data_IF_435205028992
#
_entry.id   IF_435205028992
#
_cell.length_a   1.000
_cell.length_b   1.000
_cell.length_c   1.000
_cell.angle_alpha   90.00
_cell.angle_beta   90.00
_cell.angle_gamma   90.00
#
_symmetry.space_group_name_H-M   'P 1'
#
loop_
_entity.id
_entity.type
_entity.pdbx_description
1 polymer ?
#
# COMPACT_ATOMS: atom_id res chain seq x y z
N UNK A 1 -3.68 -23.28 25.53
CA UNK A 1 -2.27 -21.65 25.51
C UNK A 1 -3.44 -20.88 25.99
N UNK A 2 -2.36 -19.96 26.62
CA UNK A 2 -3.14 -18.24 27.39
C UNK A 2 -3.80 -17.48 25.97
N UNK A 3 -4.93 -16.98 26.07
CA UNK A 3 -5.41 -16.27 24.74
C UNK A 3 -4.13 -14.81 24.74
N UNK A 4 -3.60 -14.63 25.48
CA UNK A 4 -1.89 -13.51 25.66
C UNK A 4 -0.94 -14.39 24.29
N UNK A 5 -0.46 -15.32 24.64
CA UNK A 5 0.68 -16.29 23.65
C UNK A 5 -0.13 -16.20 22.33
N UNK A 6 -1.82 -16.57 22.44
CA UNK A 6 -2.15 -17.30 20.98
C UNK A 6 -1.92 -15.61 19.87
N UNK A 7 -2.66 -14.25 21.06
CA UNK A 7 -2.59 -12.94 20.11
C UNK A 7 -0.64 -12.95 19.77
N UNK A 8 0.03 -13.26 20.60
CA UNK A 8 1.54 -12.90 20.54
C UNK A 8 2.09 -13.73 19.25
N UNK A 9 1.81 -14.97 19.09
CA UNK A 9 2.19 -15.69 18.12
C UNK A 9 1.52 -15.57 16.48
N UNK A 10 0.29 -14.90 16.93
CA UNK A 10 -0.18 -14.64 15.58
C UNK A 10 -0.11 -13.75 14.97
N UNK A 11 0.24 -12.60 15.80
CA UNK A 11 0.87 -10.89 15.73
C UNK A 11 2.41 -11.08 14.95
N UNK A 12 2.82 -11.94 15.31
CA UNK A 12 4.31 -12.41 14.85
C UNK A 12 4.36 -12.72 13.74
N UNK A 13 3.26 -14.08 13.49
CA UNK A 13 3.39 -14.64 12.09
C UNK A 13 2.76 -13.54 11.02
N UNK A 14 1.72 -12.50 11.72
CA UNK A 14 1.03 -11.69 10.18
C UNK A 14 2.29 -10.57 10.22
N UNK A 15 3.36 -10.18 11.15
CA UNK A 15 4.42 -9.53 10.97
C UNK A 15 5.85 -9.99 9.82
N UNK A 16 5.76 -11.13 9.74
CA UNK A 16 6.35 -12.16 9.31
C UNK A 16 6.14 -11.79 7.48
N UNK A 17 4.59 -11.98 7.69
CA UNK A 17 3.92 -12.27 6.29
C UNK A 17 3.91 -11.25 5.74
N UNK A 18 3.74 -10.03 6.67
CA UNK A 18 3.53 -8.54 5.44
C UNK A 18 4.97 -8.19 5.45
N UNK A 19 5.63 -8.63 6.14
CA UNK A 19 7.41 -8.07 5.80
C UNK A 19 7.50 -8.75 4.68
N UNK A 20 7.41 -10.01 4.37
CA UNK A 20 8.22 -10.69 3.33
C UNK A 20 6.88 -10.03 1.95
N UNK A 21 5.71 -9.99 2.22
CA UNK A 21 4.68 -8.95 1.07
C UNK A 21 5.26 -7.86 0.61
N UNK A 22 5.89 -6.97 1.67
CA UNK A 22 6.51 -5.27 1.56
C UNK A 22 7.94 -5.69 0.49
N UNK A 23 8.99 -6.68 0.85
CA UNK A 23 9.66 -7.31 -0.16
C UNK A 23 8.86 -7.58 -1.10
N UNK A 24 8.49 -8.21 -1.63
CA UNK A 24 7.84 -8.63 -2.64
C UNK A 24 7.32 -7.30 -3.34
N UNK A 25 6.34 -6.14 -3.15
CA UNK A 25 6.00 -5.03 -3.55
C UNK A 25 7.01 -4.37 -4.08
N UNK A 26 8.27 -4.11 -2.82
CA UNK A 26 9.27 -3.37 -3.28
C UNK A 26 10.27 -4.06 -4.62
N UNK A 27 9.93 -5.12 -4.78
CA UNK A 27 10.91 -6.36 -6.18
C UNK A 27 10.22 -5.32 -7.13
N UNK A 28 8.48 -5.55 -7.09
CA UNK A 28 7.63 -5.48 -7.65
C UNK A 28 7.18 -4.03 -8.77
N UNK A 29 7.64 -2.86 -7.72
CA UNK A 29 7.82 -1.41 -7.97
C UNK A 29 9.41 -1.54 -9.05
N UNK A 30 10.37 -1.91 -9.00
CA UNK A 30 11.66 -2.18 -10.02
C UNK A 30 11.02 -2.72 -11.23
N UNK A 31 10.57 -4.13 -11.11
CA UNK A 31 10.21 -5.37 -12.52
C UNK A 31 9.36 -4.75 -12.73
N UNK A 32 8.21 -4.18 -12.30
CA UNK A 32 6.67 -3.43 -13.00
C UNK A 32 7.38 -3.18 -14.60
N UNK A 33 6.54 -3.58 -15.65
CA UNK A 33 6.56 -3.29 -16.83
C UNK A 33 6.01 -1.72 -17.42
N UNK A 34 4.90 -1.43 -16.87
CA UNK A 34 4.07 -0.60 -17.11
C UNK A 34 4.29 0.66 -15.98
N UNK A 35 4.26 1.92 -15.88
CA UNK A 35 4.02 2.56 -15.00
C UNK A 35 2.53 2.65 -13.88
N UNK A 36 1.55 1.58 -14.86
CA UNK A 36 0.62 1.55 -13.95
C UNK A 36 0.86 0.55 -12.85
N UNK A 37 1.61 -0.59 -13.17
CA UNK A 37 2.22 -1.88 -12.58
C UNK A 37 2.63 -0.83 -11.06
N UNK A 38 4.08 -0.01 -11.21
CA UNK A 38 4.57 0.48 -10.02
C UNK A 38 3.84 1.10 -9.61
N UNK A 39 3.05 2.14 -9.85
CA UNK A 39 1.92 2.60 -8.88
C UNK A 39 0.96 2.14 -8.30
N UNK A 40 0.66 0.98 -8.78
CA UNK A 40 -0.51 -0.50 -8.11
C UNK A 40 0.32 -0.92 -6.74
N UNK A 41 1.69 -1.11 -7.20
CA UNK A 41 2.80 -1.69 -6.41
C UNK A 41 2.70 -0.75 -5.06
N UNK A 42 3.03 0.22 -5.55
CA UNK A 42 3.33 1.39 -4.16
C UNK A 42 2.00 1.79 -3.38
N UNK A 43 0.79 1.51 -4.06
CA UNK A 43 -0.28 1.32 -2.99
C UNK A 43 -0.05 0.53 -2.49
N UNK A 44 0.09 -0.81 -3.06
CA UNK A 44 -0.10 -2.06 -2.08
C UNK A 44 0.47 -2.16 -1.01
N UNK A 45 2.08 -1.29 -1.35
CA UNK A 45 2.96 -1.08 -0.13
C UNK A 45 2.43 -0.08 1.14
N UNK A 46 1.50 0.57 0.84
CA UNK A 46 0.65 1.74 1.80
C UNK A 46 -0.47 0.68 2.17
N UNK A 47 -0.58 -0.04 1.76
CA UNK A 47 -2.07 -1.06 2.68
C UNK A 47 -1.16 -2.05 3.52
N UNK A 48 0.32 -2.74 3.01
CA UNK A 48 1.04 -3.11 3.54
C UNK A 48 1.52 -2.75 4.83
N UNK A 49 1.90 -1.80 4.93
CA UNK A 49 1.85 -0.48 5.77
C UNK A 49 1.10 -0.51 7.02
N UNK A 50 -0.06 -0.32 6.09
CA UNK A 50 -1.47 -0.21 7.50
C UNK A 50 -1.46 -1.89 8.01
N UNK A 51 -1.14 -2.37 7.77
CA UNK A 51 -1.27 -3.87 8.07
C UNK A 51 -0.69 -4.44 9.54
N UNK A 52 1.26 -3.57 9.20
CA UNK A 52 1.79 -3.63 10.02
C UNK A 52 1.84 -2.57 10.81
N UNK A 53 0.95 -1.75 11.14
CA UNK A 53 0.38 -0.60 11.91
C UNK A 53 -0.58 -1.47 13.22
N UNK A 54 -1.70 -1.84 12.13
CA UNK A 54 -2.47 -2.50 12.72
C UNK A 54 -2.32 -3.96 13.36
N UNK A 55 -1.18 -4.05 13.13
CA UNK A 55 -0.59 -5.64 13.84
C UNK A 55 0.00 -4.95 15.56
N UNK A 56 0.89 -3.77 15.11
CA UNK A 56 1.39 -3.26 16.24
C UNK A 56 0.47 -3.21 17.19
N UNK A 57 -0.67 -2.58 16.22
CA UNK A 57 -1.99 -1.70 17.52
C UNK A 57 -2.34 -2.69 18.42
N UNK A 58 -2.84 -3.94 17.99
CA UNK A 58 -3.03 -5.19 18.67
C UNK A 58 -2.36 -5.54 19.79
N UNK A 59 -0.79 -6.05 19.64
CA UNK A 59 0.47 -5.81 20.15
C UNK A 59 0.24 -5.16 21.65
N UNK A 60 -0.04 -3.70 21.36
CA UNK A 60 0.21 -2.96 22.05
C UNK A 60 -0.59 -2.59 22.72
N UNK A 61 -2.04 -2.62 22.36
CA UNK A 61 -3.49 -2.37 22.61
C UNK A 61 -3.34 -0.42 22.60
N UNK A 62 -2.43 0.06 21.89
CA UNK A 62 -2.67 1.27 21.59
C UNK A 62 -3.56 1.69 20.11
N UNK A 63 -4.50 1.84 20.30
CA UNK A 63 -5.81 2.97 19.72
C UNK A 63 -4.98 3.62 18.59
N UNK A 64 -4.28 4.89 19.26
CA UNK A 64 -3.87 5.56 18.46
C UNK A 64 -2.66 5.26 17.00
N UNK A 65 -2.71 4.01 17.20
CA UNK A 65 -1.83 3.08 15.76
C UNK A 65 -3.21 2.91 14.66
N UNK A 66 -4.24 3.15 15.28
CA UNK A 66 -5.42 2.81 14.08
C UNK A 66 -5.83 4.00 13.66
N UNK A 67 -5.72 5.14 14.17
CA UNK A 67 -5.94 6.77 13.83
C UNK A 67 -4.88 7.10 12.45
N UNK A 68 -3.95 6.17 12.39
CA UNK A 68 -2.22 6.46 12.03
C UNK A 68 -2.56 5.78 10.39
N UNK A 69 -2.93 4.66 11.10
CA UNK A 69 -3.68 3.64 9.67
C UNK A 69 -4.48 4.05 8.82
N UNK A 70 -5.68 4.67 9.44
CA UNK A 70 -6.64 5.58 8.72
C UNK A 70 -6.69 6.19 7.88
N UNK A 71 -5.38 7.30 8.29
CA UNK A 71 -4.96 8.61 7.95
C UNK A 71 -3.85 7.91 6.52
N UNK A 72 -3.18 7.34 6.51
CA UNK A 72 -2.53 6.61 5.11
C UNK A 72 -3.09 5.84 4.34
N UNK A 73 -4.30 5.20 4.96
CA UNK A 73 -5.64 4.45 4.07
C UNK A 73 -6.12 5.67 3.14
N UNK A 74 -6.40 6.75 3.87
CA UNK A 74 -6.73 7.98 2.70
C UNK A 74 -6.06 8.76 2.07
N UNK A 75 -4.47 9.04 2.64
CA UNK A 75 -3.91 9.25 2.15
C UNK A 75 -3.18 8.69 0.72
N UNK A 76 -2.93 7.45 0.85
CA UNK A 76 -2.43 6.02 -0.20
C UNK A 76 -3.33 6.28 -1.33
N UNK A 77 -4.86 6.12 -0.79
CA UNK A 77 -6.20 6.01 -2.34
C UNK A 77 -5.75 7.50 -2.67
N UNK A 78 -5.93 8.46 -1.96
CA UNK A 78 -5.66 9.96 -2.97
C UNK A 78 -4.59 9.61 -3.65
N UNK A 79 -3.29 9.50 -3.28
CA UNK A 79 -1.90 9.78 -4.46
C UNK A 79 -1.96 8.68 -5.44
N UNK A 80 -3.09 7.37 -5.44
CA UNK A 80 -3.09 6.25 -6.17
C UNK A 80 -4.01 7.00 -7.36
N UNK A 81 -5.37 7.72 -6.94
CA UNK A 81 -6.74 8.44 -7.62
C UNK A 81 -5.90 9.73 -8.31
N UNK A 82 -4.85 10.00 -7.78
CA UNK A 82 -4.55 11.60 -8.32
C UNK A 82 -3.92 11.08 -9.65
N UNK A 83 -2.66 9.95 -9.10
CA UNK A 83 -1.89 9.36 -10.47
C UNK A 83 -2.28 8.59 -11.43
N UNK A 84 -3.55 8.11 -10.92
CA UNK A 84 -4.84 7.40 -12.24
C UNK A 84 -4.93 8.53 -13.23
N UNK A 85 -5.50 9.94 -12.69
CA UNK A 85 -5.94 10.85 -13.17
C UNK A 85 -4.84 11.42 -14.18
N UNK A 86 -3.62 11.55 -14.01
CA UNK A 86 -2.40 12.57 -14.17
C UNK A 86 -2.34 11.25 -15.56
N UNK A 87 -2.14 10.18 -15.09
CA UNK A 87 -1.61 9.50 -16.33
C UNK A 87 -2.12 9.56 -17.34
N UNK A 88 -3.49 9.57 -17.05
CA UNK A 88 -4.77 9.88 -18.39
C UNK A 88 -4.91 10.73 -19.06
N UNK A 89 -5.16 12.06 -18.19
CA UNK A 89 -4.53 13.50 -18.84
C UNK A 89 -3.66 13.52 -19.48
N UNK A 90 -2.34 12.58 -19.52
CA UNK A 90 -1.25 13.29 -20.44
C UNK A 90 -1.54 12.55 -21.30
N UNK A 91 -2.15 10.99 -21.65
CA UNK A 91 -2.45 10.46 -22.69
C UNK A 91 -3.50 11.08 -23.63
N UNK A 92 -4.59 11.51 -22.65
CA UNK A 92 -5.86 12.66 -24.21
C UNK A 92 -5.03 13.66 -24.65
N UNK A 93 -4.01 14.57 -23.50
CA UNK A 93 -2.84 14.75 -24.84
C UNK A 93 -2.27 14.57 -25.55
N UNK A 94 -1.71 13.78 -26.16
CA UNK A 94 -0.73 12.92 -26.62
C UNK A 94 -2.06 12.81 -27.98
N UNK A 95 -3.30 11.70 -28.03
CA UNK A 95 -3.99 11.24 -28.82
C UNK A 95 -4.74 13.04 -29.52
N UNK A 96 -5.26 14.19 -28.74
CA UNK A 96 -5.51 15.33 -29.36
C UNK A 96 -4.01 15.65 -30.29
N UNK A 97 -3.02 15.90 -30.16
CA UNK A 97 -1.44 16.39 -30.65
C UNK A 97 -1.59 15.48 -31.73
N UNK A 98 -1.92 14.62 -32.39
CA UNK A 98 -1.97 13.93 -33.34
C UNK A 98 -2.62 13.76 -34.33
N UNK A 99 -4.23 14.30 -33.83
CA UNK A 99 -5.28 14.17 -35.05
C UNK A 99 -4.91 15.87 -35.87
N UNK A 100 -4.05 16.61 -34.94
CA UNK A 100 -3.88 18.00 -35.26
C UNK A 100 -2.67 18.05 -36.74
N UNK A 101 -2.00 16.74 -36.68
CA UNK A 101 -1.56 16.64 -37.62
C UNK A 101 -1.42 15.81 -38.99
#
# INVERSE_FOLDING_TARGET
>A
MTASAFIDLTSLIALIILGIALLVSLVRIVIGPSIADRVLALDLMTVIAMGFIGAIAVRTGLTLYLDIAIALALLGFLATVALARYILRRGLKVDAAMELQ
#
